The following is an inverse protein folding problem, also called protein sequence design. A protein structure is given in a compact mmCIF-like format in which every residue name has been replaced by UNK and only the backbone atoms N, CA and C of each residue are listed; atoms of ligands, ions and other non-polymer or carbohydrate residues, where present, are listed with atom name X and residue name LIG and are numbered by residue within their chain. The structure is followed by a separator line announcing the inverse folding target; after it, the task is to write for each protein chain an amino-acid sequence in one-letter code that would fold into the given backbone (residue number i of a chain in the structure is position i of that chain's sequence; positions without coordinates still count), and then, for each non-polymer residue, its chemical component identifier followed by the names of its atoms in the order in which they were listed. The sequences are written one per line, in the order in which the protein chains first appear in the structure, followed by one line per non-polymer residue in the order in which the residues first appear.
data_IF_029982110712
#
_entry.id   IF_029982110712
#
_cell.length_a   1.000
_cell.length_b   1.000
_cell.length_c   1.000
_cell.angle_alpha   90.00
_cell.angle_beta   90.00
_cell.angle_gamma   90.00
#
_symmetry.space_group_name_H-M   'P 1'
#
loop_
_entity.id
_entity.type
_entity.pdbx_description
1 polymer ?
#
# COMPACT_ATOMS: atom_id res chain seq x y z
N UNK A 1 38.42 17.04 -0.14
CA UNK A 1 38.60 15.43 -0.52
C UNK A 1 37.89 15.06 0.84
N UNK A 2 37.47 13.79 0.74
CA UNK A 2 36.07 13.36 1.43
C UNK A 2 36.20 13.48 3.20
N UNK A 3 37.72 13.23 3.05
CA UNK A 3 38.65 13.67 4.56
C UNK A 3 38.39 14.57 4.99
N UNK A 4 38.88 15.55 4.75
CA UNK A 4 38.48 17.15 4.61
C UNK A 4 37.18 17.76 4.58
N UNK A 5 36.50 17.11 4.15
CA UNK A 5 34.88 17.76 4.70
C UNK A 5 33.98 16.85 5.50
N UNK A 6 35.05 16.01 5.95
CA UNK A 6 34.40 14.67 6.64
C UNK A 6 34.77 15.26 8.14
N UNK A 7 36.22 16.36 8.58
CA UNK A 7 36.55 16.80 9.44
C UNK A 7 35.63 18.23 9.49
N UNK A 8 35.31 19.23 7.89
CA UNK A 8 34.30 19.88 8.61
C UNK A 8 32.86 19.93 8.93
N UNK A 9 32.67 18.95 8.30
CA UNK A 9 31.09 18.17 8.97
C UNK A 9 30.99 18.34 10.77
N UNK A 10 32.24 17.44 10.75
CA UNK A 10 32.36 17.05 12.27
C UNK A 10 32.07 18.38 13.41
N UNK A 11 32.99 19.21 12.55
CA UNK A 11 33.00 20.43 13.56
C UNK A 11 32.43 21.38 13.89
N UNK A 12 31.62 21.27 12.16
CA UNK A 12 30.52 22.21 12.60
C UNK A 12 29.01 21.96 13.46
N UNK A 13 28.80 20.41 13.18
CA UNK A 13 28.02 19.42 14.23
C UNK A 13 27.19 20.44 13.62
N UNK A 14 26.14 20.79 12.37
CA UNK A 14 24.90 21.12 12.24
C UNK A 14 23.41 20.56 12.85
N UNK A 15 22.58 21.48 13.24
CA UNK A 15 21.95 21.27 14.36
C UNK A 15 20.40 20.45 13.10
N UNK A 16 20.77 19.52 13.57
CA UNK A 16 19.48 18.25 12.33
C UNK A 16 19.10 18.21 13.74
N UNK A 17 17.56 18.07 13.78
CA UNK A 17 16.78 16.96 14.62
C UNK A 17 16.02 15.92 13.79
N UNK A 18 15.11 15.04 14.82
CA UNK A 18 14.99 13.72 14.44
C UNK A 18 13.96 14.28 12.31
N UNK A 19 13.12 14.99 12.97
CA UNK A 19 12.31 15.34 11.68
C UNK A 19 12.98 15.85 10.50
N UNK A 20 14.07 16.26 10.64
CA UNK A 20 14.48 17.12 9.52
C UNK A 20 14.58 16.04 8.72
N UNK A 21 13.75 16.60 6.85
CA UNK A 21 14.40 15.78 5.68
C UNK A 21 15.44 15.91 5.56
N UNK A 22 16.10 14.42 6.11
CA UNK A 22 17.77 14.12 5.82
C UNK A 22 18.32 14.33 4.34
N UNK A 23 17.64 14.18 3.47
CA UNK A 23 18.02 13.84 2.04
C UNK A 23 18.31 15.46 1.75
N UNK A 24 16.73 16.27 1.60
CA UNK A 24 16.67 17.78 1.53
C UNK A 24 18.21 18.45 1.63
N UNK A 25 18.32 17.78 3.43
CA UNK A 25 19.59 18.66 4.13
C UNK A 25 20.59 17.95 2.96
N UNK A 26 20.93 17.04 3.02
CA UNK A 26 22.27 16.61 2.01
C UNK A 26 22.11 17.40 0.70
N UNK A 27 21.54 17.74 0.07
CA UNK A 27 20.78 18.41 -1.01
C UNK A 27 21.25 19.66 -1.22
N UNK A 28 20.80 20.49 0.13
CA UNK A 28 21.10 21.36 0.14
C UNK A 28 22.69 21.91 0.48
N UNK A 29 23.74 20.87 1.20
CA UNK A 29 24.77 21.12 1.47
C UNK A 29 25.94 20.75 0.85
N UNK A 30 25.25 20.01 -0.64
CA UNK A 30 25.93 19.15 -1.73
C UNK A 30 27.16 20.17 -2.25
N UNK A 31 26.90 21.43 -2.06
CA UNK A 31 28.04 22.59 -2.64
C UNK A 31 29.29 22.74 -1.34
N UNK A 32 29.08 22.31 0.10
CA UNK A 32 29.93 22.39 0.54
C UNK A 32 30.23 21.00 0.84
N UNK A 33 29.94 20.01 0.69
CA UNK A 33 29.84 18.79 0.81
C UNK A 33 29.34 17.61 -0.14
N UNK A 34 30.63 17.89 -1.23
CA UNK A 34 30.70 17.58 -2.63
C UNK A 34 30.28 15.71 -2.63
N UNK A 35 31.45 15.72 -2.09
CA UNK A 35 31.57 13.96 -1.57
C UNK A 35 30.94 13.43 -0.77
N UNK A 36 30.50 14.03 0.44
CA UNK A 36 29.41 12.95 1.50
C UNK A 36 28.31 13.28 1.13
N UNK A 37 28.46 14.66 0.28
CA UNK A 37 26.46 14.38 0.08
C UNK A 37 26.09 13.68 -1.29
N UNK A 38 27.21 13.01 -1.67
CA UNK A 38 27.01 11.39 -2.70
C UNK A 38 26.81 10.57 -2.15
N UNK A 39 27.69 10.63 -1.47
CA UNK A 39 27.80 8.98 -0.60
C UNK A 39 26.51 8.83 0.43
N UNK A 40 26.33 10.19 1.26
CA UNK A 40 24.63 10.12 1.98
C UNK A 40 23.67 9.71 0.86
N UNK A 41 23.48 10.36 0.00
CA UNK A 41 22.58 10.00 -0.92
C UNK A 41 22.64 8.66 -0.97
N UNK A 42 23.36 7.82 -1.32
CA UNK A 42 23.92 6.44 -2.26
C UNK A 42 22.99 6.09 -0.45
N UNK A 43 23.29 6.09 0.17
CA UNK A 43 23.33 5.07 2.00
C UNK A 43 21.82 5.45 1.78
N UNK A 44 21.46 7.09 1.86
CA UNK A 44 20.31 7.56 2.13
C UNK A 44 18.63 6.29 1.35
N UNK A 45 19.02 6.39 0.04
CA UNK A 45 18.33 5.24 -0.47
C UNK A 45 18.22 4.21 -0.47
N UNK A 46 19.21 3.50 0.41
CA UNK A 46 18.87 1.88 0.87
C UNK A 46 17.68 1.93 2.03
N UNK A 47 16.51 1.13 1.29
CA UNK A 47 15.41 1.38 2.60
C UNK A 47 15.33 0.48 3.76
N UNK A 48 15.55 0.86 5.06
CA UNK A 48 15.86 0.48 5.65
C UNK A 48 15.34 -1.15 6.39
N UNK A 49 14.04 -1.37 5.85
CA UNK A 49 13.39 -2.67 6.05
C UNK A 49 13.21 -3.06 4.16
N UNK A 50 12.84 -4.40 4.57
CA UNK A 50 12.08 -5.37 3.10
C UNK A 50 10.47 -5.14 3.22
N UNK A 51 10.02 -4.42 3.95
CA UNK A 51 8.71 -3.91 4.04
C UNK A 51 8.23 -3.44 2.58
N UNK A 52 8.97 -2.58 2.33
CA UNK A 52 8.21 -1.58 0.36
C UNK A 52 8.01 -2.75 -0.40
N UNK A 53 9.34 -3.92 -0.56
CA UNK A 53 9.37 -5.04 -1.15
C UNK A 53 7.92 -6.29 -0.95
N UNK A 54 7.82 -6.48 0.49
CA UNK A 54 6.86 -7.34 0.91
C UNK A 54 5.48 -6.64 0.62
N UNK A 55 5.11 -5.59 0.76
CA UNK A 55 4.33 -4.59 -0.01
C UNK A 55 3.98 -4.79 -1.30
N UNK A 56 4.50 -4.70 -2.11
CA UNK A 56 4.59 -4.33 -3.34
C UNK A 56 4.61 -5.81 -3.87
N UNK A 57 5.39 -7.04 -3.29
CA UNK A 57 4.59 -8.35 -3.38
C UNK A 57 3.46 -8.80 -3.08
N UNK A 58 2.83 -8.88 -1.76
CA UNK A 58 1.50 -8.45 -1.73
C UNK A 58 0.59 -8.21 -2.63
N UNK A 59 0.54 -6.45 -3.04
CA UNK A 59 -0.11 -6.11 -3.76
C UNK A 59 0.27 -6.59 -5.34
N UNK A 60 0.95 -6.93 -5.37
CA UNK A 60 1.26 -8.12 -6.90
C UNK A 60 0.86 -9.25 -6.88
N UNK A 61 0.65 -9.82 -5.93
CA UNK A 61 0.19 -11.19 -5.34
C UNK A 61 -1.63 -11.15 -5.59
N UNK A 62 -2.26 -10.01 -5.45
CA UNK A 62 -3.63 -9.74 -6.13
C UNK A 62 -3.55 -10.18 -7.50
N UNK A 63 -2.91 -9.57 -8.50
CA UNK A 63 -2.67 -8.66 -9.74
C UNK A 63 -2.58 -10.66 -10.44
N UNK A 64 -0.98 -11.52 -9.71
CA UNK A 64 -1.07 -12.77 -10.03
C UNK A 64 -1.76 -13.82 -9.44
N UNK A 65 -2.61 -13.62 -8.98
CA UNK A 65 -3.71 -15.01 -8.30
C UNK A 65 -5.43 -14.89 -8.62
N UNK A 66 -5.61 -13.23 -8.55
CA UNK A 66 -7.21 -13.64 -9.04
C UNK A 66 -7.65 -13.22 -10.42
N UNK A 67 -6.87 -12.28 -11.19
CA UNK A 67 -7.35 -11.72 -12.50
C UNK A 67 -6.76 -12.83 -14.05
N UNK A 68 -5.40 -14.01 -13.60
CA UNK A 68 -4.38 -14.46 -14.24
C UNK A 68 -3.99 -15.19 -14.50
N UNK A 69 -4.53 -16.27 -14.45
CA UNK A 69 -3.32 -18.03 -14.39
C UNK A 69 -2.58 -18.47 -15.01
N UNK A 70 -2.15 -17.27 -16.08
CA UNK A 70 -0.98 -17.53 -16.90
C UNK A 70 -0.54 -16.19 -17.70
N UNK A 71 -0.28 -15.72 -16.63
CA UNK A 71 0.33 -14.49 -16.95
C UNK A 71 2.06 -14.89 -16.49
N UNK A 72 3.03 -14.92 -18.08
CA UNK A 72 4.31 -15.12 -17.82
C UNK A 72 5.21 -14.31 -16.76
N UNK A 73 6.23 -14.83 -16.38
CA UNK A 73 7.08 -13.71 -15.41
C UNK A 73 7.14 -12.00 -15.73
N UNK A 74 7.47 -12.40 -17.27
CA UNK A 74 8.04 -10.99 -18.14
C UNK A 74 7.11 -10.18 -18.30
N UNK A 75 5.63 -10.52 -18.42
CA UNK A 75 4.79 -9.62 -18.11
C UNK A 75 3.85 -9.20 -16.74
N UNK A 76 4.33 -10.36 -15.91
CA UNK A 76 4.41 -9.47 -14.70
C UNK A 76 5.01 -8.38 -14.51
N UNK A 77 5.94 -9.02 -14.84
CA UNK A 77 7.25 -7.58 -14.17
C UNK A 77 6.68 -6.37 -14.98
N UNK A 78 6.46 -6.44 -16.64
CA UNK A 78 6.20 -4.92 -17.04
C UNK A 78 5.01 -4.76 -16.51
N UNK A 79 3.77 -5.25 -16.22
CA UNK A 79 2.58 -4.93 -15.21
C UNK A 79 2.85 -3.98 -14.07
N UNK A 80 3.98 -5.01 -12.89
CA UNK A 80 4.21 -4.04 -12.02
C UNK A 80 5.54 -2.96 -12.10
N UNK A 81 5.97 -2.76 -13.32
CA UNK A 81 7.16 -1.49 -13.76
C UNK A 81 5.93 -0.63 -14.15
N UNK A 82 4.98 -0.79 -14.91
CA UNK A 82 3.85 0.00 -15.20
C UNK A 82 2.71 0.61 -13.77
N UNK A 83 2.35 -0.06 -13.07
CA UNK A 83 2.10 0.31 -12.19
C UNK A 83 2.51 1.10 -11.22
N UNK A 84 3.81 0.64 -11.04
CA UNK A 84 4.61 1.59 -10.26
C UNK A 84 4.89 3.16 -10.99
N UNK A 85 5.66 3.09 -11.72
CA UNK A 85 5.74 4.55 -12.29
C UNK A 85 4.26 4.82 -12.84
N UNK A 86 3.03 4.53 -12.78
CA UNK A 86 1.74 5.53 -12.98
C UNK A 86 1.20 5.77 -11.74
N UNK A 87 1.38 5.15 -10.80
CA UNK A 87 0.35 4.95 -9.42
C UNK A 87 0.29 6.40 -9.17
N UNK A 88 1.05 7.62 -8.99
CA UNK A 88 0.75 8.98 -9.35
C UNK A 88 0.18 9.99 -9.98
N UNK A 89 -0.25 9.08 -11.01
CA UNK A 89 -1.07 10.00 -12.35
C UNK A 89 -2.03 9.69 -12.57
N UNK A 90 -2.60 7.95 -11.59
CA UNK A 90 -3.89 7.75 -12.04
C UNK A 90 -4.34 7.81 -11.16
N UNK A 91 -5.85 8.80 -11.42
CA UNK A 91 -7.21 8.89 -10.33
C UNK A 91 -7.90 7.82 -10.55
N UNK A 92 -7.87 7.06 -8.86
CA UNK A 92 -8.57 6.04 -8.71
C UNK A 92 -10.51 6.62 -8.56
N UNK A 93 -10.78 6.08 -9.71
CA UNK A 93 -12.48 6.62 -10.27
C UNK A 93 -13.17 5.38 -9.05
N UNK A 94 -12.69 4.48 -8.73
CA UNK A 94 -13.20 3.22 -8.42
C UNK A 94 -13.16 4.28 -6.28
N UNK A 95 -12.28 4.53 -5.89
CA UNK A 95 -11.94 5.24 -4.77
C UNK A 95 -13.26 6.67 -4.62
N UNK A 96 -12.66 7.29 -5.93
CA UNK A 96 -14.08 8.55 -6.04
C UNK A 96 -15.55 8.07 -5.37
N UNK A 97 -16.07 7.14 -6.54
CA UNK A 97 -17.05 6.35 -6.21
C UNK A 97 -17.74 5.85 -5.05
N UNK A 98 -16.53 5.40 -4.36
CA UNK A 98 -16.77 4.99 -3.23
C UNK A 98 -17.16 5.48 -2.07
N UNK A 99 -16.74 6.62 -2.62
CA UNK A 99 -17.12 8.12 -1.20
C UNK A 99 -18.52 8.25 -1.59
N UNK A 100 -19.27 8.48 -2.81
CA UNK A 100 -20.93 8.61 -3.47
C UNK A 100 -21.57 7.26 -3.51
N UNK A 101 -21.17 6.09 -2.98
CA UNK A 101 -22.16 5.39 -3.14
C UNK A 101 -22.70 5.43 -1.46
N UNK A 102 -24.09 5.62 -1.38
CA UNK A 102 -25.01 6.06 -0.38
C UNK A 102 -25.21 4.45 0.75
N UNK A 103 -24.50 4.73 1.84
CA UNK A 103 -24.39 3.37 2.31
C UNK A 103 -25.97 2.88 2.54
N UNK A 104 -26.30 1.71 1.97
CA UNK A 104 -27.55 1.46 2.46
C UNK A 104 -27.77 0.42 3.77
N UNK A 105 -27.89 1.13 4.93
CA UNK A 105 -28.21 0.21 6.08
C UNK A 105 -29.10 -0.79 5.98
N UNK A 106 -28.81 -1.89 6.21
CA UNK A 106 -29.39 -3.24 6.43
C UNK A 106 -30.10 -3.46 7.33
N UNK A 107 -30.19 -2.43 8.25
CA UNK A 107 -31.58 -1.88 9.43
C UNK A 107 -32.41 -1.99 8.99
N UNK A 108 -33.14 -1.42 7.15
CA UNK A 108 -33.68 -1.23 7.17
C UNK A 108 -34.44 -3.54 6.18
N UNK A 109 -34.06 -4.05 6.41
CA UNK A 109 -34.01 -5.48 5.96
C UNK A 109 -33.56 -6.22 6.96
N UNK A 110 -33.31 -5.77 8.37
CA UNK A 110 -33.44 -6.91 9.75
C UNK A 110 -34.80 -7.78 9.97
N UNK A 111 -35.90 -7.18 9.81
CA UNK A 111 -37.40 -7.41 10.24
C UNK A 111 -37.65 -8.20 8.77
N UNK A 112 -37.07 -8.75 7.29
CA UNK A 112 -37.42 -9.05 6.37
C UNK A 112 -36.52 -10.13 6.55
N UNK A 113 -35.05 -10.38 7.58
CA UNK A 113 -34.27 -11.43 7.43
C UNK A 113 -35.01 -12.51 8.41
N UNK A 114 -35.10 -11.47 9.41
CA UNK A 114 -36.26 -12.15 10.63
C UNK A 114 -37.90 -13.19 9.99
N UNK A 115 -38.10 -12.54 9.02
CA UNK A 115 -39.38 -13.45 8.37
C UNK A 115 -38.93 -14.87 7.82
N UNK A 116 -38.17 -13.97 7.39
CA UNK A 116 -37.49 -15.38 6.03
C UNK A 116 -36.59 -16.46 7.09
N UNK A 117 -35.87 -16.39 8.22
CA UNK A 117 -35.26 -17.39 9.01
C UNK A 117 -36.62 -18.18 9.78
N UNK A 118 -37.67 -17.33 10.39
CA UNK A 118 -38.83 -17.80 10.10
C UNK A 118 -39.99 -18.36 9.68
N UNK A 119 -40.24 -18.09 8.36
CA UNK A 119 -40.88 -18.83 7.41
C UNK A 119 -39.96 -20.42 6.97
N UNK A 120 -38.68 -19.77 7.18
CA UNK A 120 -37.56 -21.90 6.85
C UNK A 120 -37.54 -22.20 7.85
N UNK A 121 -38.23 -21.83 9.27
CA UNK A 121 -38.30 -22.66 10.53
C UNK A 121 -39.93 -23.85 10.23
N UNK A 122 -40.62 -22.79 9.55
CA UNK A 122 -41.97 -23.55 9.32
C UNK A 122 -42.04 -24.43 8.10
N UNK A 123 -41.40 -24.07 7.16
CA UNK A 123 -41.27 -25.04 6.36
C UNK A 123 -40.57 -26.64 6.91
N UNK A 124 -39.43 -26.52 7.58
CA UNK A 124 -39.17 -27.89 8.45
C UNK A 124 -39.84 -28.45 9.08
N UNK A 125 -41.04 -28.25 9.29
CA UNK A 125 -41.82 -28.59 10.86
C UNK A 125 -42.97 -29.20 10.36
N UNK A 126 -43.27 -29.33 8.40
CA UNK A 126 -44.30 -30.14 7.97
C UNK A 126 -43.70 -31.26 7.23
N UNK A 127 -42.52 -31.76 7.62
CA UNK A 127 -42.37 -33.40 7.42
C UNK A 127 -42.30 -33.93 8.81
N UNK A 128 -42.62 -33.45 9.74
CA UNK A 128 -43.61 -34.82 10.77
C UNK A 128 -44.40 -35.67 10.35
N UNK A 129 -44.50 -36.25 9.53
CA UNK A 129 -45.68 -37.29 8.86
C UNK A 129 -46.07 -38.03 10.51
N UNK A 130 -47.00 -37.62 10.45
CA UNK A 130 -47.93 -38.33 11.67
C UNK A 130 -48.12 -39.77 11.17
N UNK A 131 -47.42 -40.54 11.49
CA UNK A 131 -47.62 -41.77 11.21
C UNK A 131 -48.79 -42.15 12.11
N UNK A 132 -49.41 -42.57 11.36
CA UNK A 132 -50.85 -43.84 11.84
C UNK A 132 -50.71 -44.89 12.24
#
# INVERSE_FOLDING_TARGET
GWQAELCQYLRDMPDVTKDTAIVEWWLKHSTIYPTLAQIAHDVCAIPASSVQCEHLFSVGAEIATDHQLRLGSEKFEELQVLKSAWQDSIIDKATVNTAEIETVTLREYEELYMLDEDLAKWDWNDEEIVHV
#
